data_IF_627049667282
#
_entry.id   IF_627049667282
#
_cell.length_a   1.000
_cell.length_b   1.000
_cell.length_c   1.000
_cell.angle_alpha   90.00
_cell.angle_beta   90.00
_cell.angle_gamma   90.00
#
_symmetry.space_group_name_H-M   'P 1'
#
loop_
_entity.id
_entity.type
_entity.pdbx_description
1 polymer ?
#
# COMPACT_ATOMS: atom_id res chain seq x y z
N UNK A 1 2.74 2.51 -21.11
CA UNK A 1 4.13 1.88 -20.75
C UNK A 1 4.13 0.72 -19.65
N UNK A 2 4.69 0.07 -19.83
CA UNK A 2 4.85 -0.89 -18.36
C UNK A 2 5.57 -0.90 -17.72
N UNK A 3 5.64 -0.10 -16.65
CA UNK A 3 5.87 0.03 -15.33
C UNK A 3 7.13 -1.43 -15.13
N UNK A 4 8.99 -0.98 -14.72
CA UNK A 4 9.16 -2.26 -14.07
C UNK A 4 9.00 -2.97 -13.00
N UNK A 5 9.30 -3.84 -12.86
CA UNK A 5 8.79 -4.91 -11.43
C UNK A 5 9.09 -4.41 -10.43
N UNK A 6 10.23 -3.75 -10.19
CA UNK A 6 10.56 -2.27 -8.82
C UNK A 6 9.65 -1.36 -8.73
N UNK A 7 9.61 -0.82 -9.58
CA UNK A 7 8.65 0.26 -9.69
C UNK A 7 7.20 0.17 -9.64
N UNK A 8 6.58 -1.04 -9.81
CA UNK A 8 5.37 -1.85 -9.78
C UNK A 8 4.79 -1.80 -8.32
N UNK A 9 6.32 -2.22 -7.92
CA UNK A 9 6.10 -2.87 -5.46
C UNK A 9 6.17 -1.51 -5.30
N UNK A 10 7.05 -0.26 -6.17
CA UNK A 10 6.87 1.29 -4.99
C UNK A 10 5.37 1.84 -5.25
N UNK A 11 5.09 1.64 -6.76
CA UNK A 11 3.54 2.64 -6.77
C UNK A 11 2.63 1.49 -5.58
N UNK A 12 2.37 -0.08 -5.63
CA UNK A 12 1.47 0.11 -4.68
C UNK A 12 1.92 -0.09 -3.43
N UNK A 13 3.41 0.12 -2.84
CA UNK A 13 3.28 0.39 -1.77
C UNK A 13 3.14 2.42 -1.05
N UNK A 14 3.47 3.45 -2.45
CA UNK A 14 3.02 4.79 -1.63
C UNK A 14 1.68 4.94 -2.06
N UNK A 15 1.01 4.29 -3.38
CA UNK A 15 -0.33 4.08 -3.74
C UNK A 15 -1.17 3.77 -2.43
N UNK A 16 -0.97 2.75 -1.56
CA UNK A 16 -1.59 2.31 -0.28
C UNK A 16 -1.33 3.04 0.82
N UNK A 17 -0.41 3.42 1.09
CA UNK A 17 0.14 4.57 1.77
C UNK A 17 -0.83 5.83 1.34
N UNK A 18 -0.80 6.43 0.91
CA UNK A 18 -1.93 7.60 0.10
C UNK A 18 -3.04 7.15 0.35
N UNK A 19 -3.96 5.81 -0.11
CA UNK A 19 -5.07 5.63 0.04
C UNK A 19 -5.35 5.47 1.66
N UNK A 20 -4.61 5.26 2.74
CA UNK A 20 -5.01 5.00 4.52
C UNK A 20 -4.96 5.74 4.54
N UNK A 21 -4.10 6.84 4.36
CA UNK A 21 -4.44 8.38 4.13
C UNK A 21 -5.56 9.11 4.38
N UNK A 22 -6.11 8.86 2.98
CA UNK A 22 -7.45 8.87 2.94
C UNK A 22 -9.02 8.65 3.58
N UNK A 23 -8.30 7.65 4.19
CA UNK A 23 -9.36 7.24 5.13
C UNK A 23 -9.32 7.42 6.14
N UNK A 24 -7.99 8.46 6.51
CA UNK A 24 -7.80 8.74 7.73
C UNK A 24 -6.79 7.91 8.75
N UNK A 25 -6.02 6.78 8.26
CA UNK A 25 -5.48 6.19 8.82
C UNK A 25 -3.88 5.64 8.89
N UNK A 26 -3.09 6.81 9.52
CA UNK A 26 -2.40 7.35 9.55
C UNK A 26 -0.97 6.37 10.05
N UNK A 27 -1.16 5.01 10.51
CA UNK A 27 -0.59 3.88 11.27
C UNK A 27 -1.11 2.72 11.34
N UNK A 28 -0.56 1.80 10.98
CA UNK A 28 -1.05 0.27 11.34
C UNK A 28 -0.35 -0.30 12.65
N UNK A 29 -1.36 -0.90 13.27
CA UNK A 29 -0.77 -1.69 14.89
C UNK A 29 -0.99 -2.84 14.54
N UNK A 30 -1.76 -3.96 13.65
CA UNK A 30 -1.85 -5.21 13.26
C UNK A 30 -0.63 -6.09 12.80
N UNK A 31 -0.90 -7.05 13.84
CA UNK A 31 0.17 -8.30 13.46
C UNK A 31 0.81 -8.32 12.36
N UNK A 32 1.35 -8.27 11.47
CA UNK A 32 2.24 -8.63 9.84
C UNK A 32 0.98 -9.56 9.60
N UNK A 33 0.92 -10.53 9.97
CA UNK A 33 0.28 -11.97 9.39
C UNK A 33 -1.18 -11.36 8.46
N UNK A 34 -2.07 -10.91 9.90
CA UNK A 34 -3.06 -10.30 9.56
C UNK A 34 -2.96 -9.29 8.29
N UNK A 35 -2.04 -7.92 8.40
CA UNK A 35 -1.60 -7.62 7.14
C UNK A 35 -1.39 -7.84 5.71
N UNK A 36 -0.60 -9.46 6.08
CA UNK A 36 -0.70 -9.99 4.59
C UNK A 36 -1.60 -10.76 4.33
N UNK A 37 -2.85 -11.43 4.90
CA UNK A 37 -4.14 -11.88 4.87
C UNK A 37 -4.67 -10.70 4.48
N UNK A 38 -5.05 -9.58 5.23
CA UNK A 38 -5.99 -8.69 4.30
C UNK A 38 -6.05 -8.34 2.93
N UNK A 39 -4.64 -8.09 2.64
CA UNK A 39 -3.90 -7.21 1.32
C UNK A 39 -3.55 -8.56 0.34
N UNK A 40 -3.33 -9.70 0.85
CA UNK A 40 -3.32 -10.54 -0.53
C UNK A 40 -4.82 -11.28 -1.09
N UNK A 41 -5.96 -10.90 0.20
CA UNK A 41 -7.14 -10.80 -0.40
C UNK A 41 -7.65 -9.98 -0.96
N UNK A 42 -7.63 -8.60 -1.29
CA UNK A 42 -8.10 -7.68 -1.54
C UNK A 42 -7.35 -7.29 -2.97
N UNK A 43 -6.46 -7.35 -3.06
CA UNK A 43 -5.34 -7.20 -4.22
C UNK A 43 -5.49 -7.68 -5.09
N UNK A 44 -5.74 -8.73 -5.22
CA UNK A 44 -6.19 -9.48 -6.76
C UNK A 44 -7.29 -9.05 -7.77
N UNK A 45 -8.41 -8.54 -6.53
CA UNK A 45 -9.94 -8.21 -7.16
C UNK A 45 -9.88 -7.05 -7.24
N UNK A 46 -8.78 -6.40 -7.08
CA UNK A 46 -9.18 -5.10 -7.47
C UNK A 46 -8.75 -4.32 -8.85
N UNK A 47 -9.56 -2.98 -9.22
CA UNK A 47 -9.78 -3.35 -10.88
C UNK A 47 -8.16 -2.44 -11.42
N UNK A 48 -7.36 -2.15 -10.44
CA UNK A 48 -6.45 -1.87 -11.16
C UNK A 48 -5.32 -2.61 -11.14
N UNK A 49 -5.64 -3.82 -10.49
CA UNK A 49 -4.37 -5.15 -10.20
C UNK A 49 -3.91 -6.06 -11.33
N UNK A 50 -4.17 -5.55 -12.67
CA UNK A 50 -3.69 -5.81 -13.74
C UNK A 50 -2.54 -4.87 -14.14
N UNK A 51 -2.45 -4.29 -13.71
CA UNK A 51 -1.55 -2.98 -14.12
C UNK A 51 -0.01 -3.02 -13.61
N UNK A 52 -0.19 -3.95 -12.34
CA UNK A 52 0.73 -4.44 -11.38
C UNK A 52 0.97 -6.10 -11.31
N UNK A 53 1.21 -6.46 -12.49
CA UNK A 53 0.97 -8.07 -12.43
C UNK A 53 2.20 -8.13 -12.21
N UNK A 54 3.51 -8.12 -11.48
CA UNK A 54 4.28 -8.74 -10.82
C UNK A 54 4.07 -8.34 -9.31
N UNK A 55 3.41 -7.84 -8.59
CA UNK A 55 2.90 -7.69 -7.32
C UNK A 55 2.04 -8.52 -7.48
N UNK A 56 1.16 -8.94 -8.52
CA UNK A 56 0.19 -10.33 -8.43
C UNK A 56 0.74 -11.75 -8.51
N UNK A 57 2.17 -11.33 -9.29
CA UNK A 57 3.18 -12.77 -9.09
C UNK A 57 3.66 -13.47 -7.62
N UNK A 58 4.39 -11.75 -7.23
CA UNK A 58 4.91 -11.51 -5.57
C UNK A 58 3.55 -12.58 -4.72
N UNK A 59 2.28 -11.85 -5.14
CA UNK A 59 1.37 -12.27 -3.49
C UNK A 59 1.08 -13.96 -4.20
N UNK A 60 0.97 -14.29 -5.57
CA UNK A 60 0.93 -15.63 -5.72
C UNK A 60 2.43 -16.77 -5.41
N UNK A 61 3.37 -16.04 -5.63
CA UNK A 61 4.31 -16.83 -5.28
C UNK A 61 4.60 -17.21 -3.68
N UNK A 62 3.66 -16.58 -2.27
CA UNK A 62 3.90 -16.39 -1.33
C UNK A 62 4.77 -14.99 -0.78
N UNK A 63 5.06 -14.15 -1.88
CA UNK A 63 6.12 -12.93 -1.17
C UNK A 63 4.43 -12.13 -0.33
N UNK A 64 4.96 -12.23 0.93
CA UNK A 64 3.97 -11.77 1.76
C UNK A 64 3.77 -10.09 1.41
N UNK A 65 2.36 -10.01 1.59
CA UNK A 65 1.37 -9.24 1.14
C UNK A 65 2.16 -7.89 2.39
N UNK A 66 2.17 -7.96 3.19
CA UNK A 66 2.82 -6.38 3.94
C UNK A 66 4.43 -5.77 3.45
N UNK A 67 5.05 -7.31 3.60
CA UNK A 67 6.09 -6.68 2.21
C UNK A 67 6.25 -5.95 1.23
N UNK A 68 5.00 -6.48 0.07
CA UNK A 68 4.65 -5.35 -0.98
C UNK A 68 4.25 -4.05 -0.88
N UNK A 69 3.38 -3.74 0.58
CA UNK A 69 2.91 -2.93 1.18
C UNK A 69 3.80 -2.20 1.82
N UNK A 70 4.53 -2.45 2.50
CA UNK A 70 5.03 -1.90 3.36
C UNK A 70 6.44 -1.57 3.00
N UNK A 71 7.36 -2.65 2.44
CA UNK A 71 8.47 -2.33 2.40
C UNK A 71 9.49 -2.61 0.96
N UNK A 72 8.75 -1.99 0.22
CA UNK A 72 8.85 -1.72 -1.46
C UNK A 72 10.35 -0.65 -1.35
N UNK A 73 10.29 0.06 -0.10
CA UNK A 73 10.97 1.53 -0.06
C UNK A 73 12.17 1.13 0.43
N UNK A 74 12.56 0.06 1.05
CA UNK A 74 13.66 -0.04 2.11
C UNK A 74 14.98 0.13 1.33
N UNK A 75 15.21 -0.28 0.42
CA UNK A 75 16.15 0.00 -0.13
C UNK A 75 16.64 1.33 -1.85
N UNK A 76 15.11 2.18 -1.29
CA UNK A 76 15.10 2.61 -2.78
C UNK A 76 14.41 4.48 -2.52
N UNK A 77 14.91 5.34 -3.06
CA UNK A 77 14.43 6.29 -2.71
C UNK A 77 13.09 6.74 -3.43
N UNK A 78 12.02 5.99 -3.01
CA UNK A 78 10.38 6.55 -3.14
C UNK A 78 10.23 8.22 -2.83
N UNK A 79 9.58 8.99 -3.88
CA UNK A 79 9.26 9.91 -3.94
C UNK A 79 8.95 11.26 -2.90
N UNK A 80 7.35 10.38 -2.30
CA UNK A 80 6.93 10.78 -1.67
C UNK A 80 6.01 9.98 -0.38
N UNK A 81 5.84 9.26 -0.22
CA UNK A 81 5.39 8.77 0.91
C UNK A 81 6.43 7.37 1.32
N UNK A 82 6.56 7.16 2.50
CA UNK A 82 7.21 6.02 3.18
C UNK A 82 6.61 5.13 4.60
N UNK A 83 6.50 3.90 4.73
CA UNK A 83 6.20 3.32 5.87
C UNK A 83 7.68 3.03 7.29
N UNK A 84 7.41 3.75 8.08
CA UNK A 84 8.17 4.04 9.26
C UNK A 84 7.92 3.12 10.30
N UNK A 85 8.94 1.84 10.87
CA UNK A 85 8.37 1.25 11.74
C UNK A 85 8.22 1.88 12.91
N UNK A 86 7.61 1.51 14.23
CA UNK A 86 7.47 2.55 15.22
C UNK A 86 7.21 1.28 16.44
N UNK A 87 8.43 0.50 16.81
CA UNK A 87 7.89 -0.94 17.41
C UNK A 87 7.09 -1.77 16.76
N UNK A 88 5.84 -2.31 17.49
CA UNK A 88 5.11 -2.99 16.35
C UNK A 88 4.07 -2.38 14.97
N UNK A 89 4.23 -1.30 15.30
CA UNK A 89 3.17 -0.50 14.62
C UNK A 89 4.20 0.40 13.12
N UNK A 90 3.34 0.14 12.10
CA UNK A 90 4.35 0.80 10.84
C UNK A 90 3.26 2.15 10.77
N UNK A 91 3.87 3.31 11.05
CA UNK A 91 3.73 4.42 10.54
C UNK A 91 3.88 4.99 8.96
N UNK A 92 2.64 5.65 8.47
CA UNK A 92 3.02 6.58 7.14
C UNK A 92 3.58 7.72 7.95
N UNK A 93 4.42 8.19 6.59
CA UNK A 93 5.30 9.06 6.57
C UNK A 93 5.34 10.07 5.16
N UNK A 94 5.04 11.22 4.94
CA UNK A 94 5.67 12.19 4.17
C UNK A 94 7.64 12.39 4.53
N UNK A 95 7.66 12.19 3.31
CA UNK A 95 9.81 12.32 3.40
C UNK A 95 9.56 13.85 3.39
N UNK A 96 8.88 14.47 2.97
CA UNK A 96 8.73 16.01 2.97
C UNK A 96 9.04 16.61 4.12
N UNK A 97 8.37 15.79 5.27
CA UNK A 97 7.83 16.01 6.39
C UNK A 97 6.67 17.19 6.63
N UNK A 98 6.31 17.60 5.22
CA UNK A 98 5.08 18.35 5.26
C UNK A 98 3.72 17.65 4.93
N UNK A 99 2.62 17.99 5.30
CA UNK A 99 1.16 17.95 5.28
C UNK A 99 1.12 17.19 3.57
N UNK A 100 0.35 16.09 3.67
CA UNK A 100 0.53 15.15 1.90
C UNK A 100 -0.52 15.80 1.25
N UNK A 101 -0.42 16.49 0.20
CA UNK A 101 -1.22 16.96 -0.88
C UNK A 101 -1.51 15.63 -1.84
N UNK A 102 -2.78 15.49 -1.65
CA UNK A 102 -3.24 13.90 -2.40
C UNK A 102 -3.03 14.24 -3.72
N UNK A 103 -3.34 15.29 -4.29
CA UNK A 103 -3.04 15.82 -5.66
C UNK A 103 -1.82 15.55 -6.23
N UNK A 104 -1.07 15.83 -5.21
CA UNK A 104 0.50 16.56 -5.81
C UNK A 104 1.08 14.36 -5.73
N UNK A 105 0.97 13.89 -4.63
CA UNK A 105 1.29 12.56 -4.44
C UNK A 105 1.38 11.69 -5.19
N UNK A 106 -0.79 11.89 -5.96
CA UNK A 106 -1.02 10.79 -6.58
C UNK A 106 -0.51 11.45 -8.36
N UNK A 107 0.71 12.06 -8.60
CA UNK A 107 1.02 12.67 -9.83
C UNK A 107 2.35 12.19 -9.72
N UNK A 108 2.43 11.52 -8.25
CA UNK A 108 4.38 11.18 -8.26
C UNK A 108 4.31 9.76 -8.15
N UNK A 109 3.25 9.17 -7.62
CA UNK A 109 2.99 7.35 -8.16
C UNK A 109 2.60 7.14 -9.10
N UNK A 110 3.23 6.12 -9.45
CA UNK A 110 3.97 5.06 -10.70
C UNK A 110 2.47 4.42 -11.20
N UNK A 111 2.21 4.57 -12.25
CA UNK A 111 0.85 3.12 -12.95
C UNK A 111 -0.01 3.71 -12.83
N UNK A 112 -0.42 5.11 -12.83
CA UNK A 112 -1.65 5.75 -13.70
C UNK A 112 -2.88 5.72 -13.11
N UNK A 113 -2.55 5.36 -11.88
CA UNK A 113 -4.08 5.32 -10.71
C UNK A 113 -4.22 6.56 -10.30
N UNK A 114 -5.89 6.97 -10.69
CA UNK A 114 -6.22 8.08 -9.53
C UNK A 114 -6.08 7.79 -8.58
N UNK A 115 -6.39 9.02 -7.50
CA UNK A 115 -6.66 8.98 -5.94
C UNK A 115 -7.77 8.36 -5.62
N UNK A 116 -9.06 7.97 -6.14
CA UNK A 116 -10.00 7.61 -5.98
C UNK A 116 -9.82 5.95 -5.86
N UNK A 117 -9.12 5.50 -6.78
CA UNK A 117 -8.41 4.00 -7.28
C UNK A 117 -7.90 3.41 -5.56
N UNK A 118 -6.84 4.17 -5.45
CA UNK A 118 -5.78 3.96 -4.39
C UNK A 118 -6.95 3.74 -2.90
N UNK A 119 -7.76 5.17 -2.80
CA UNK A 119 -8.56 4.58 -1.79
C UNK A 119 -9.47 3.95 -1.67
N UNK A 120 -10.35 3.53 -3.06
CA UNK A 120 -10.53 2.13 -3.09
C UNK A 120 -10.29 0.67 -2.02
N UNK A 121 -9.02 0.69 -3.01
CA UNK A 121 -7.95 -0.70 -2.24
C UNK A 121 -8.16 -0.35 -0.96
N UNK A 122 -7.51 1.02 -0.29
CA UNK A 122 -7.07 0.72 1.30
C UNK A 122 -8.92 0.83 2.00
N UNK A 123 -10.11 1.09 1.68
CA UNK A 123 -11.24 0.65 1.98
C UNK A 123 -11.46 -0.22 2.40
N UNK A 124 -11.20 -1.34 1.00
CA UNK A 124 -11.46 -2.65 0.82
C UNK A 124 -10.48 -3.98 1.98
N UNK A 125 -9.30 -2.80 2.04
CA UNK A 125 -8.55 -3.46 2.80
C UNK A 125 -8.38 -3.15 4.39
N UNK A 126 -8.99 -1.92 4.68
CA UNK A 126 -9.58 -1.87 5.90
C UNK A 126 -10.58 -2.91 6.62
N UNK A 127 -11.57 -3.09 5.81
CA UNK A 127 -12.76 -3.59 6.04
C UNK A 127 -12.37 -4.96 5.88
N UNK A 128 -11.62 -5.33 5.58
CA UNK A 128 -11.03 -6.64 5.47
C UNK A 128 -10.43 -6.83 6.91
N UNK A 129 -9.46 -6.12 6.96
CA UNK A 129 -8.56 -5.99 8.44
C UNK A 129 -9.56 -6.10 9.50
N UNK A 130 -10.42 -5.36 9.43
CA UNK A 130 -11.00 -4.92 10.76
C UNK A 130 -12.47 -6.54 11.00
N UNK A 131 -12.61 -6.81 10.00
CA UNK A 131 -13.58 -8.36 9.81
C UNK A 131 -12.51 -9.31 10.99
N UNK A 132 -10.94 -9.17 10.45
CA UNK A 132 -10.55 -10.48 11.73
C UNK A 132 -9.96 -9.71 12.39
N UNK A 133 -10.06 -8.65 13.32
CA UNK A 133 -9.88 -8.06 14.30
C UNK A 133 -10.77 -8.49 15.17
N UNK A 134 -12.40 -8.26 14.44
CA UNK A 134 -13.04 -8.48 15.55
C UNK A 134 -13.85 -9.55 15.96
N UNK A 135 -13.47 -10.98 15.50
CA UNK A 135 -13.28 -12.29 15.56
C UNK A 135 -12.48 -12.82 16.81
N UNK A 136 -11.72 -11.61 17.21
CA UNK A 136 -11.07 -12.13 18.67
C UNK A 136 -11.42 -11.86 19.98
#
# INVERSE_FOLDING_TARGET
MKISAPRQRLAVSEGMALGLLMCGREHLDEPRWLVDLAFEDVFPRWAYSGDFSQVVTDLRNGTNGAIVMTRADARKKTFSLCWEPDGPELWIRSRAGDEVSVSMTTRMIDGDVPAEGWHELAEAFLDHLDMHTNKA
#
